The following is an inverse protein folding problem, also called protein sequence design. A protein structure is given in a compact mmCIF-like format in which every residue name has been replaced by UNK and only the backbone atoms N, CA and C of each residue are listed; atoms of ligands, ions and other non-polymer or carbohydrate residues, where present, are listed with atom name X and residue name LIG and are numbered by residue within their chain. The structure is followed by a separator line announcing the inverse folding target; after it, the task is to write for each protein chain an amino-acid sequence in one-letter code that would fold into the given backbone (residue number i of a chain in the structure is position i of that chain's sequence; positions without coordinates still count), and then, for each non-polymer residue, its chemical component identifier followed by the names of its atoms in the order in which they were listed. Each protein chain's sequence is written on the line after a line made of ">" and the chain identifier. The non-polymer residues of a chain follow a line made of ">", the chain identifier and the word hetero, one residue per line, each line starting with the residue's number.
data_IF_510261801070
#
_entry.id   IF_510261801070
#
_cell.length_a   1.000
_cell.length_b   1.000
_cell.length_c   1.000
_cell.angle_alpha   90.00
_cell.angle_beta   90.00
_cell.angle_gamma   90.00
#
_symmetry.space_group_name_H-M   'P 1'
#
loop_
_entity.id
_entity.type
_entity.pdbx_description
1 polymer ?
#
# COMPACT_ATOMS: atom_id res chain seq x y z
N UNK A 1 -22.24 -1.72 -15.79
CA UNK A 1 -22.10 -0.19 -14.91
C UNK A 1 -22.64 0.59 -15.43
N UNK A 2 -21.80 1.18 -16.25
CA UNK A 2 -22.39 2.50 -17.33
C UNK A 2 -24.17 2.12 -18.06
N UNK A 3 -24.29 1.11 -18.46
CA UNK A 3 -25.16 1.20 -18.89
C UNK A 3 -26.70 0.83 -18.23
N UNK A 4 -26.52 0.35 -16.96
CA UNK A 4 -27.53 0.49 -15.67
C UNK A 4 -27.70 1.84 -15.79
N UNK A 5 -26.80 2.44 -15.51
CA UNK A 5 -26.82 4.48 -15.17
C UNK A 5 -27.10 4.87 -16.20
N UNK A 6 -27.07 4.34 -17.59
CA UNK A 6 -28.06 5.08 -18.92
C UNK A 6 -29.18 4.62 -18.67
N UNK A 7 -29.75 3.51 -19.21
CA UNK A 7 -30.95 3.24 -19.09
C UNK A 7 -31.69 3.89 -17.39
N UNK A 8 -31.59 3.79 -16.35
CA UNK A 8 -31.82 4.52 -15.14
C UNK A 8 -32.11 5.69 -15.26
N UNK A 9 -31.31 6.66 -16.03
CA UNK A 9 -31.19 8.17 -15.94
C UNK A 9 -30.48 8.34 -15.29
N UNK A 10 -29.41 7.73 -14.52
CA UNK A 10 -28.23 7.85 -13.03
C UNK A 10 -27.24 8.63 -13.34
N UNK A 11 -26.42 9.59 -13.14
CA UNK A 11 -25.41 9.81 -12.75
C UNK A 11 -24.25 8.81 -13.07
N UNK A 12 -23.40 8.73 -13.56
CA UNK A 12 -22.23 8.25 -13.24
C UNK A 12 -21.21 8.94 -12.65
N UNK A 13 -20.11 8.11 -11.70
CA UNK A 13 -18.90 8.93 -11.13
C UNK A 13 -17.85 8.06 -11.61
N UNK A 14 -16.67 8.27 -11.60
CA UNK A 14 -15.34 7.84 -12.04
C UNK A 14 -14.67 7.96 -10.76
N UNK A 15 -14.84 6.96 -10.11
CA UNK A 15 -13.75 6.54 -9.27
C UNK A 15 -12.72 5.80 -9.65
N UNK A 16 -10.86 6.66 -8.90
CA UNK A 16 -9.65 6.25 -9.02
C UNK A 16 -9.69 5.09 -8.09
N UNK A 17 -8.96 4.05 -8.48
CA UNK A 17 -8.80 2.66 -7.70
C UNK A 17 -8.27 2.81 -6.50
N UNK A 18 -6.97 3.69 -6.55
CA UNK A 18 -6.07 4.15 -5.08
C UNK A 18 -7.02 4.98 -4.14
N UNK A 19 -8.00 5.95 -4.51
CA UNK A 19 -8.35 6.83 -4.48
C UNK A 19 -9.35 5.81 -3.22
N UNK A 20 -10.36 4.75 -3.94
CA UNK A 20 -10.73 3.72 -3.41
C UNK A 20 -10.58 3.12 -1.46
N UNK A 21 -9.17 2.70 -2.07
CA UNK A 21 -8.69 2.31 -1.12
C UNK A 21 -8.17 3.29 0.11
N UNK A 22 -7.87 4.66 -0.35
CA UNK A 22 -7.24 5.54 0.68
C UNK A 22 -8.39 5.50 1.80
N UNK A 23 -9.93 5.77 0.60
CA UNK A 23 -11.14 6.01 1.39
C UNK A 23 -11.60 4.99 2.21
N UNK A 24 -11.24 3.77 1.86
CA UNK A 24 -11.98 2.54 2.70
C UNK A 24 -11.76 2.86 4.63
N UNK A 25 -10.37 3.71 4.32
CA UNK A 25 -10.57 4.29 6.39
C UNK A 25 -11.47 4.74 7.06
N UNK A 26 -12.49 5.62 5.87
CA UNK A 26 -13.33 6.70 6.47
C UNK A 26 -14.62 5.84 6.65
N UNK A 27 -14.55 4.18 5.92
CA UNK A 27 -15.33 3.60 6.65
C UNK A 27 -15.49 2.70 7.88
N UNK A 28 -14.48 2.96 8.61
CA UNK A 28 -14.19 2.70 9.74
C UNK A 28 -14.16 3.33 11.08
N UNK A 29 -13.84 4.70 10.23
CA UNK A 29 -12.55 5.88 11.01
C UNK A 29 -13.85 7.02 10.44
N UNK A 30 -14.88 7.16 10.85
CA UNK A 30 -16.09 8.34 10.62
C UNK A 30 -15.53 9.98 11.32
N UNK A 31 -14.97 9.97 12.23
CA UNK A 31 -14.07 10.88 12.95
C UNK A 31 -12.43 10.87 12.13
N UNK A 32 -12.68 10.61 10.85
CA UNK A 32 -11.70 10.85 9.95
C UNK A 32 -11.39 11.44 9.27
N UNK A 33 -10.23 12.82 9.37
CA UNK A 33 -10.57 14.41 8.27
C UNK A 33 -9.34 14.42 7.96
N UNK A 34 -9.59 14.91 6.87
CA UNK A 34 -8.10 15.61 6.06
C UNK A 34 -7.72 16.61 6.80
N UNK A 35 -6.68 17.30 6.92
CA UNK A 35 -5.69 16.23 5.80
C UNK A 35 -4.76 15.40 7.13
N UNK A 36 -4.24 14.30 6.10
CA UNK A 36 -3.72 13.03 6.62
C UNK A 36 -3.09 12.38 5.47
N UNK A 37 -1.82 11.76 6.02
CA UNK A 37 -0.85 11.09 4.92
C UNK A 37 -1.47 9.72 5.38
N UNK A 38 -1.29 9.61 3.65
CA UNK A 38 -1.76 7.96 3.46
C UNK A 38 -0.30 7.07 2.91
N UNK A 39 -0.56 6.34 3.63
CA UNK A 39 0.74 4.91 3.29
C UNK A 39 -0.49 3.88 2.01
N UNK A 40 0.08 3.77 0.77
CA UNK A 40 -0.89 2.64 0.01
C UNK A 40 0.02 1.99 -0.41
N UNK A 41 -0.51 0.69 -0.46
CA UNK A 41 0.57 -0.61 -0.52
C UNK A 41 -0.29 -1.63 -0.58
N UNK A 42 -0.24 -1.95 -2.41
CA UNK A 42 -0.93 -2.62 -2.65
C UNK A 42 -0.09 -3.82 -3.22
N UNK A 43 -0.82 -4.80 -4.64
CA UNK A 43 -0.19 -5.88 -4.83
C UNK A 43 0.57 -4.81 -6.20
N UNK A 44 0.07 -3.84 -6.77
CA UNK A 44 0.46 -3.09 -8.03
C UNK A 44 0.94 -1.84 -7.79
N UNK A 45 0.85 -1.39 -6.08
CA UNK A 45 1.01 0.24 -5.86
C UNK A 45 1.67 0.16 -4.56
N UNK A 46 2.80 1.32 -4.06
CA UNK A 46 3.28 1.63 -2.95
C UNK A 46 3.61 3.31 -3.16
N UNK A 47 2.77 3.86 -2.64
CA UNK A 47 2.74 5.28 -2.52
C UNK A 47 2.59 5.96 -1.04
N UNK A 48 2.78 7.32 -0.99
CA UNK A 48 2.86 7.68 -0.26
C UNK A 48 2.13 9.62 -0.35
N UNK A 49 0.71 9.70 -0.10
CA UNK A 49 0.23 10.61 -0.16
C UNK A 49 -0.54 11.34 0.89
N UNK A 50 -0.21 12.72 0.88
CA UNK A 50 -1.66 13.39 1.20
C UNK A 50 -2.62 13.75 0.71
N UNK A 51 -3.35 13.46 1.42
CA UNK A 51 -5.11 14.28 1.56
C UNK A 51 -4.85 15.42 2.22
N UNK A 52 -5.38 16.47 1.26
CA UNK A 52 -5.43 17.49 1.26
C UNK A 52 -6.71 18.07 1.85
N UNK A 53 -7.76 17.08 0.93
CA UNK A 53 -9.54 17.92 1.56
C UNK A 53 -9.77 16.62 0.85
N UNK A 54 -11.60 15.98 0.87
CA UNK A 54 -11.74 14.89 0.42
C UNK A 54 -11.91 14.72 -1.16
N UNK A 55 -11.07 16.03 -1.79
CA UNK A 55 -10.82 15.76 -3.68
C UNK A 55 -9.98 16.18 -4.07
N UNK A 56 -8.52 16.71 -2.83
CA UNK A 56 -7.13 17.03 -2.94
C UNK A 56 -6.31 16.22 -2.50
N UNK A 57 -5.62 15.52 -4.11
CA UNK A 57 -4.11 14.83 -3.20
C UNK A 57 -2.71 15.07 -3.51
N UNK A 58 -1.94 14.90 -2.69
CA UNK A 58 -0.75 15.41 -3.12
C UNK A 58 0.62 13.97 -2.66
N UNK A 59 1.10 13.61 -4.15
CA UNK A 59 1.60 12.36 -4.56
C UNK A 59 2.78 12.63 -3.49
N UNK A 60 3.82 12.28 -2.36
CA UNK A 60 5.01 12.35 -1.49
C UNK A 60 5.91 11.79 -2.33
N UNK A 61 5.72 10.62 -3.19
CA UNK A 61 6.72 9.48 -3.61
C UNK A 61 6.08 8.41 -3.74
N UNK A 62 6.80 7.19 -4.73
CA UNK A 62 5.95 6.28 -5.08
C UNK A 62 6.97 5.09 -5.12
N UNK A 63 6.74 3.64 -5.52
CA UNK A 63 7.67 3.05 -6.26
C UNK A 63 8.24 3.32 -7.54
N UNK A 64 9.53 3.33 -7.71
CA UNK A 64 10.02 3.59 -8.99
C UNK A 64 10.49 1.95 -9.73
N UNK A 65 9.80 1.14 -8.98
CA UNK A 65 9.63 -0.66 -9.87
C UNK A 65 9.10 -1.26 -9.23
N UNK A 66 9.12 -2.12 -8.27
CA UNK A 66 8.10 -3.73 -7.85
C UNK A 66 7.57 -2.84 -7.22
N UNK A 67 6.16 -2.83 -6.88
CA UNK A 67 5.38 -2.51 -5.52
C UNK A 67 5.57 -3.80 -4.20
N UNK A 68 5.44 -3.06 -3.48
CA UNK A 68 5.86 -4.03 -2.08
C UNK A 68 5.34 -5.51 -1.95
N UNK A 69 3.92 -5.44 -2.51
CA UNK A 69 2.76 -6.61 -2.39
C UNK A 69 3.50 -7.34 -3.45
N UNK A 70 3.73 -6.80 -4.80
CA UNK A 70 4.57 -8.03 -5.75
C UNK A 70 5.60 -8.36 -5.21
N UNK A 71 6.66 -7.62 -4.70
CA UNK A 71 7.55 -8.30 -3.91
C UNK A 71 7.50 -9.40 -2.67
N UNK A 72 6.27 -9.16 -2.31
CA UNK A 72 5.80 -10.64 -1.36
C UNK A 72 5.08 -12.03 -2.28
N UNK A 73 4.10 -10.97 -3.38
CA UNK A 73 3.49 -12.46 -4.01
C UNK A 73 4.79 -13.17 -4.72
N UNK A 74 5.83 -12.67 -4.97
CA UNK A 74 7.01 -13.37 -5.88
C UNK A 74 7.83 -13.91 -5.06
N UNK A 75 8.42 -13.38 -3.69
CA UNK A 75 9.00 -14.51 -2.92
C UNK A 75 8.09 -15.60 -2.06
N UNK A 76 6.90 -15.43 -2.06
CA UNK A 76 5.94 -16.39 -1.95
C UNK A 76 6.27 -17.38 -3.30
N UNK A 77 5.82 -17.00 -4.66
CA UNK A 77 6.13 -17.19 -5.20
C UNK A 77 7.58 -18.68 -5.50
N UNK A 78 8.56 -18.10 -5.06
CA UNK A 78 9.60 -19.11 -5.14
C UNK A 78 10.11 -20.08 -4.03
N UNK A 79 9.33 -19.77 -2.69
CA UNK A 79 8.86 -20.41 -1.69
C UNK A 79 7.71 -21.45 -1.99
N UNK A 80 7.53 -21.65 -3.02
CA UNK A 80 6.45 -22.94 -3.47
C UNK A 80 4.90 -22.60 -2.71
N UNK A 81 4.76 -21.18 -2.76
CA UNK A 81 3.07 -20.91 -1.97
C UNK A 81 2.37 -19.80 -2.94
N UNK A 82 1.18 -20.29 -3.24
CA UNK A 82 0.39 -20.04 -4.26
C UNK A 82 0.09 -17.99 -3.70
N UNK A 83 -0.81 -17.75 -4.73
CA UNK A 83 -1.11 -16.13 -4.58
C UNK A 83 -2.55 -16.29 -3.62
N UNK A 84 -2.50 -15.38 -2.97
CA UNK A 84 -2.29 -13.86 -2.58
C UNK A 84 -0.57 -14.61 -1.88
N UNK A 85 0.54 -14.29 -1.91
CA UNK A 85 1.75 -14.31 -1.32
C UNK A 85 1.96 -14.04 -0.39
N UNK A 86 1.39 -12.52 0.36
CA UNK A 86 1.50 -11.59 1.14
C UNK A 86 1.20 -12.55 2.77
N UNK A 87 -0.18 -13.22 2.87
CA UNK A 87 -0.38 -13.64 3.83
C UNK A 87 0.16 -15.02 4.34
N UNK A 88 0.93 -15.99 3.71
CA UNK A 88 1.95 -17.10 3.53
C UNK A 88 3.42 -16.56 4.08
N UNK A 89 3.92 -15.09 3.70
CA UNK A 89 5.20 -14.77 4.42
C UNK A 89 4.82 -14.11 5.43
N UNK A 90 3.76 -13.54 6.03
CA UNK A 90 3.12 -13.10 7.27
C UNK A 90 3.34 -14.14 8.32
N UNK A 91 2.74 -15.22 7.68
CA UNK A 91 2.70 -16.14 8.86
C UNK A 91 3.95 -17.34 9.33
N UNK A 92 4.86 -17.46 7.79
CA UNK A 92 5.91 -17.98 8.17
C UNK A 92 6.81 -16.64 9.07
N UNK A 93 7.11 -15.82 8.86
CA UNK A 93 7.74 -14.62 9.48
C UNK A 93 8.02 -14.23 11.28
N UNK A 94 6.13 -14.74 11.42
CA UNK A 94 6.07 -15.27 12.46
C UNK A 94 6.64 -16.32 13.45
N UNK A 95 7.22 -17.29 12.08
CA UNK A 95 8.02 -18.37 13.27
C UNK A 95 9.45 -18.29 13.23
N UNK A 96 9.88 -17.28 12.44
CA UNK A 96 11.24 -17.19 12.01
C UNK A 96 11.70 -15.96 12.42
N UNK A 97 13.27 -15.68 12.77
CA UNK A 97 14.35 -14.98 12.93
C UNK A 97 14.64 -13.51 11.67
N UNK A 98 13.26 -12.51 12.10
CA UNK A 98 14.00 -11.11 11.76
C UNK A 98 15.25 -10.62 11.07
N UNK A 99 16.19 -11.23 12.20
CA UNK A 99 18.10 -10.92 12.13
C UNK A 99 18.49 -11.63 11.33
N UNK A 100 18.09 -12.65 11.06
CA UNK A 100 19.16 -14.21 10.64
C UNK A 100 19.38 -14.00 9.18
N UNK A 101 19.06 -12.96 8.79
CA UNK A 101 19.34 -12.71 7.15
C UNK A 101 19.90 -10.88 6.73
N UNK A 102 20.84 -10.62 6.88
CA UNK A 102 20.89 -8.45 6.61
C UNK A 102 20.56 -8.93 4.75
N UNK A 103 19.14 -8.56 4.70
CA UNK A 103 18.95 -7.72 3.13
C UNK A 103 19.00 -6.33 2.98
N UNK A 104 19.34 -6.45 1.73
CA UNK A 104 20.03 -4.53 1.50
C UNK A 104 18.68 -3.94 1.34
N UNK A 105 18.62 -2.64 1.53
CA UNK A 105 17.31 -1.53 1.91
C UNK A 105 17.73 -0.68 0.37
N UNK A 106 17.32 -0.48 -0.60
CA UNK A 106 17.16 0.55 -1.80
C UNK A 106 16.92 1.79 -0.93
N UNK A 107 17.08 3.19 -2.17
CA UNK A 107 17.15 4.52 -2.04
C UNK A 107 16.95 5.07 0.16
N UNK A 108 17.87 4.48 0.26
CA UNK A 108 17.89 4.66 1.96
C UNK A 108 18.82 6.05 2.11
N UNK A 109 19.83 6.40 1.16
CA UNK A 109 20.20 7.60 0.95
C UNK A 109 20.01 8.83 0.30
N UNK A 110 18.65 8.56 -0.47
CA UNK A 110 18.19 9.66 -1.15
C UNK A 110 16.73 10.17 -0.41
N UNK A 111 16.93 11.59 -0.34
CA UNK A 111 16.38 12.74 0.07
C UNK A 111 14.31 12.34 -0.21
N UNK A 112 14.79 11.81 -0.99
CA UNK A 112 13.02 11.29 -2.25
C UNK A 112 12.07 10.61 -1.36
N UNK A 113 11.28 10.41 -1.30
CA UNK A 113 9.70 9.55 -0.67
C UNK A 113 9.25 8.00 -1.14
N UNK A 114 10.27 8.11 -2.34
CA UNK A 114 9.93 6.97 -3.29
C UNK A 114 10.52 5.60 -2.80
N UNK A 115 9.92 4.58 -3.35
CA UNK A 115 10.29 3.15 -2.74
C UNK A 115 11.33 2.44 -3.72
N UNK A 116 11.59 1.54 -4.07
CA UNK A 116 12.36 0.36 -4.52
C UNK A 116 12.52 -0.92 -4.08
N UNK A 117 12.07 -2.06 -4.61
CA UNK A 117 12.08 -3.19 -3.87
C UNK A 117 12.28 -4.07 -4.72
N UNK A 118 12.53 -4.04 -6.43
CA UNK A 118 13.08 -4.98 -6.65
C UNK A 118 14.77 -5.80 -6.40
N UNK A 119 15.42 -5.01 -5.76
CA UNK A 119 17.03 -5.01 -5.78
C UNK A 119 16.81 -6.01 -4.41
N UNK A 120 15.80 -5.29 -2.99
CA UNK A 120 15.46 -6.59 -2.39
C UNK A 120 14.93 -7.75 -2.70
N UNK A 121 14.03 -7.89 -3.69
CA UNK A 121 13.22 -9.37 -3.99
C UNK A 121 14.54 -10.28 -4.78
N UNK A 122 15.23 -9.44 -5.92
CA UNK A 122 16.35 -10.07 -6.22
C UNK A 122 17.27 -10.18 -5.22
N UNK A 123 18.28 -10.14 -4.20
CA UNK A 123 18.61 -10.36 -3.40
C UNK A 123 18.07 -11.77 -2.40
N UNK A 124 16.68 -11.43 -2.35
CA UNK A 124 16.47 -12.65 -1.53
C UNK A 124 16.34 -13.90 -2.54
N UNK A 125 15.68 -14.03 -3.85
CA UNK A 125 15.72 -14.91 -4.66
C UNK A 125 17.42 -15.58 -4.87
N UNK A 126 18.69 -14.66 -4.77
CA UNK A 126 19.60 -15.32 -5.46
C UNK A 126 20.52 -15.88 -4.11
N UNK A 127 19.65 -15.49 -2.64
CA UNK A 127 20.24 -16.10 -1.52
C UNK A 127 19.50 -17.34 -1.18
N UNK A 128 18.36 -17.74 -1.81
CA UNK A 128 17.45 -19.13 -1.85
C UNK A 128 18.33 -20.35 -3.03
N UNK A 129 18.53 -19.44 -3.85
CA UNK A 129 19.37 -20.26 -4.95
C UNK A 129 20.31 -20.45 -4.72
N UNK A 130 21.60 -19.86 -4.43
CA UNK A 130 22.14 -19.98 -3.66
C UNK A 130 22.69 -21.18 -2.72
N UNK A 131 21.43 -21.24 -1.43
CA UNK A 131 21.72 -21.99 -1.05
C UNK A 131 21.43 -23.53 -1.48
N UNK A 132 20.03 -23.61 -2.63
CA UNK A 132 19.72 -24.78 -2.94
C UNK A 132 20.76 -25.07 -3.53
N UNK A 133 21.96 -24.52 -4.89
CA UNK A 133 23.13 -24.84 -4.99
C UNK A 133 24.15 -25.44 -4.41
N UNK A 134 23.94 -24.82 -3.37
CA UNK A 134 25.16 -25.75 -2.18
C UNK A 134 24.14 -26.36 -1.24
N UNK A 135 23.56 -27.20 -1.57
CA UNK A 135 22.77 -28.36 -1.39
C UNK A 135 22.34 -28.05 0.74
N UNK A 136 22.46 -26.81 0.98
CA UNK A 136 21.85 -26.32 2.42
C UNK A 136 21.08 -25.98 2.75
N UNK A 137 20.35 -26.17 3.32
CA UNK A 137 18.96 -26.38 3.82
C UNK A 137 18.40 -24.60 4.05
N UNK A 138 17.16 -24.49 3.54
CA UNK A 138 16.93 -22.94 3.78
C UNK A 138 15.79 -23.24 4.89
N UNK A 139 16.08 -22.23 5.95
CA UNK A 139 14.56 -22.00 6.82
C UNK A 139 13.65 -20.77 6.05
N UNK A 140 12.72 -21.34 5.25
CA UNK A 140 12.25 -20.53 4.74
C UNK A 140 11.00 -19.36 6.20
N UNK A 141 11.21 -19.85 6.97
CA UNK A 141 10.67 -18.68 8.52
C UNK A 141 11.77 -17.73 8.36
N UNK A 142 13.02 -18.46 8.63
CA UNK A 142 13.74 -16.81 8.71
C UNK A 142 13.91 -15.98 7.41
N UNK A 143 13.78 -16.44 6.16
CA UNK A 143 14.15 -15.98 5.21
C UNK A 143 12.75 -14.59 4.96
N UNK A 144 11.52 -15.57 5.59
CA UNK A 144 10.09 -14.63 5.32
C UNK A 144 10.11 -13.86 6.59
N UNK A 145 10.91 -13.51 7.85
CA UNK A 145 10.79 -12.68 8.59
C UNK A 145 11.79 -11.62 8.54
N UNK A 146 13.01 -11.89 7.96
CA UNK A 146 14.19 -11.58 7.78
C UNK A 146 13.96 -10.21 6.14
N UNK A 147 13.04 -10.81 5.51
CA UNK A 147 12.21 -10.37 4.14
C UNK A 147 11.71 -9.14 4.66
N UNK A 148 10.30 -9.77 5.10
CA UNK A 148 9.54 -8.71 5.72
C UNK A 148 10.04 -7.61 6.45
N UNK A 149 10.71 -7.92 7.51
CA UNK A 149 11.62 -6.71 8.18
C UNK A 149 12.38 -5.85 7.33
N UNK A 150 12.74 -6.14 5.98
CA UNK A 150 13.44 -5.40 5.13
C UNK A 150 12.26 -4.70 4.47
N UNK A 151 11.21 -5.12 4.22
CA UNK A 151 9.62 -4.50 3.72
C UNK A 151 9.26 -3.42 4.06
N UNK A 152 9.22 -3.61 5.92
CA UNK A 152 8.58 -2.86 6.40
C UNK A 152 9.39 -1.78 7.38
N UNK A 153 10.61 -1.50 6.83
CA UNK A 153 11.53 -0.97 7.24
C UNK A 153 12.00 0.28 6.32
N UNK A 154 11.67 -0.23 5.08
CA UNK A 154 11.82 1.18 3.97
C UNK A 154 10.52 1.49 4.48
N UNK A 155 9.08 1.12 4.27
CA UNK A 155 7.69 1.46 4.63
C UNK A 155 7.77 2.43 5.85
N UNK A 156 8.91 2.07 6.65
CA UNK A 156 7.76 2.90 8.04
C UNK A 156 9.51 4.04 8.17
N UNK A 157 10.99 4.20 7.56
CA UNK A 157 11.35 4.91 7.41
C UNK A 157 10.65 6.36 6.44
N UNK A 158 10.11 5.77 5.33
CA UNK A 158 9.49 7.38 4.53
C UNK A 158 8.06 7.60 4.81
N UNK A 159 7.51 6.80 5.43
CA UNK A 159 6.60 7.29 5.98
C UNK A 159 6.73 8.52 7.22
N UNK A 160 7.80 7.76 8.26
CA UNK A 160 7.65 9.04 9.36
C UNK A 160 8.82 9.87 8.80
N UNK A 161 9.43 9.77 7.87
CA UNK A 161 10.31 11.01 7.33
C UNK A 161 9.07 11.60 6.38
N UNK A 162 8.37 11.25 5.93
CA UNK A 162 6.87 11.99 5.46
C UNK A 162 6.28 12.83 6.31
N UNK A 163 6.13 11.84 7.58
CA UNK A 163 5.13 12.97 8.89
C UNK A 163 5.83 14.01 9.58
N UNK A 164 7.52 13.95 9.79
CA UNK A 164 8.25 14.74 9.89
C UNK A 164 8.55 15.72 8.77
N UNK A 165 8.31 16.08 7.78
CA UNK A 165 8.18 17.20 6.79
C UNK A 165 6.43 17.44 6.59
N UNK A 166 5.35 16.85 6.54
CA UNK A 166 4.81 17.57 6.49
C UNK A 166 3.53 17.53 7.97
N UNK A 167 4.18 17.74 8.85
CA UNK A 167 4.31 18.20 10.40
C UNK A 167 2.39 17.18 10.75
N UNK A 168 2.01 16.36 10.12
CA UNK A 168 0.58 16.02 9.82
C UNK A 168 0.35 14.87 11.51
N UNK A 169 -0.32 15.01 11.96
CA UNK A 169 -0.82 14.08 13.35
C UNK A 169 -1.70 13.49 12.68
N UNK A 170 -1.84 12.31 11.74
CA UNK A 170 -2.89 11.71 11.66
C UNK A 170 -2.02 10.65 10.02
N UNK A 171 -1.85 9.53 10.31
CA UNK A 171 -1.54 8.39 8.88
C UNK A 171 -2.49 7.22 9.06
N UNK A 172 -2.91 6.84 7.71
CA UNK A 172 -4.10 6.21 7.32
C UNK A 172 -2.97 4.83 6.91
N UNK A 173 -3.25 4.03 6.50
CA UNK A 173 -2.86 2.46 6.33
C UNK A 173 -3.99 1.97 4.99
N UNK A 174 -3.62 1.68 3.61
CA UNK A 174 -4.57 2.06 2.88
C UNK A 174 -3.93 0.50 2.12
N UNK A 175 -4.83 -0.36 1.47
CA UNK A 175 -4.14 -1.44 0.07
C UNK A 175 -3.87 -2.79 0.62
N UNK A 176 -4.22 -3.85 0.00
CA UNK A 176 -4.00 -5.23 0.68
C UNK A 176 -3.07 -5.69 1.50
N UNK A 177 -1.70 -5.00 1.31
CA UNK A 177 -0.46 -5.12 1.70
C UNK A 177 -1.04 -4.35 3.66
N UNK A 178 -1.61 -3.53 3.62
CA UNK A 178 -1.70 -2.53 5.09
C UNK A 178 -2.82 -3.93 5.58
N UNK A 179 -3.10 -4.87 5.65
CA UNK A 179 -3.41 -6.40 6.29
C UNK A 179 -2.42 -7.22 7.20
N UNK A 180 -1.42 -6.83 6.40
CA UNK A 180 0.08 -7.11 7.10
C UNK A 180 -0.11 -6.66 8.40
N UNK A 181 0.11 -8.19 9.16
CA UNK A 181 0.51 -7.94 10.59
C UNK A 181 1.94 -7.36 11.34
N UNK A 182 2.83 -7.53 11.02
CA UNK A 182 3.99 -7.07 11.17
C UNK A 182 4.48 -5.22 10.78
N UNK A 183 3.83 -4.98 9.74
CA UNK A 183 3.54 -3.34 8.97
C UNK A 183 2.75 -3.22 10.22
N UNK A 184 1.63 -3.48 10.62
CA UNK A 184 0.60 -2.88 11.41
C UNK A 184 1.17 -2.30 12.90
N UNK A 185 1.85 -3.27 12.94
CA UNK A 185 2.60 -3.72 14.91
C UNK A 185 3.52 -2.26 14.51
N UNK A 186 4.84 -2.55 13.79
CA UNK A 186 5.60 -1.56 13.20
C UNK A 186 5.09 -0.20 13.49
N UNK A 187 3.86 0.05 12.44
CA UNK A 187 3.26 1.58 12.51
C UNK A 187 2.98 2.51 13.72
N UNK A 188 2.27 0.67 14.39
CA UNK A 188 1.31 1.74 15.63
C UNK A 188 2.49 2.20 16.77
N UNK A 189 3.20 1.22 16.59
CA UNK A 189 4.75 1.39 18.07
C UNK A 189 5.57 2.73 17.73
N UNK A 190 5.48 3.13 16.16
CA UNK A 190 6.47 4.36 15.73
C UNK A 190 5.16 5.42 15.69
N UNK A 191 4.06 5.05 15.44
CA UNK A 191 3.07 6.42 15.57
C UNK A 191 2.74 6.95 17.02
N UNK A 192 2.99 5.73 17.82
CA UNK A 192 2.50 5.58 19.48
C UNK A 192 3.69 6.76 20.03
N UNK A 193 4.64 6.45 19.66
CA UNK A 193 6.02 6.86 20.16
C UNK A 193 6.51 8.62 19.63
N UNK A 194 5.35 8.81 18.39
CA UNK A 194 5.42 10.35 18.10
C UNK A 194 4.06 11.69 18.17
N UNK A 195 3.43 10.31 18.89
CA UNK A 195 2.22 11.34 18.87
C UNK A 195 1.38 11.65 17.80
N UNK A 196 1.44 10.56 17.03
CA UNK A 196 0.92 10.50 15.82
C UNK A 196 -0.52 9.27 16.02
N UNK A 197 -1.36 9.87 15.20
CA UNK A 197 -2.54 8.99 15.25
C UNK A 197 -2.62 8.14 14.18
N UNK A 198 -2.92 6.67 14.24
CA UNK A 198 -2.79 5.86 12.94
C UNK A 198 -4.45 5.51 12.78
N UNK A 199 -5.11 4.94 11.33
CA UNK A 199 -5.72 4.33 11.23
C UNK A 199 -5.71 3.11 10.14
N UNK A 200 -5.69 2.03 10.73
CA UNK A 200 -5.59 0.54 10.32
C UNK A 200 -6.79 0.00 9.73
N UNK A 201 -7.18 0.27 8.96
CA UNK A 201 -9.15 -0.47 8.59
C UNK A 201 -8.54 -2.05 9.10
N UNK A 202 -10.11 -2.57 9.09
CA UNK A 202 -9.95 -3.86 9.21
C UNK A 202 -9.69 -4.92 8.15
N UNK A 203 -9.05 -5.82 7.72
CA UNK A 203 -8.27 -6.74 6.99
C UNK A 203 -9.21 -6.96 5.84
N UNK A 204 -11.00 -7.43 5.56
CA UNK A 204 -11.56 -6.64 5.01
C UNK A 204 -11.96 -5.79 4.31
N UNK A 205 -11.81 -4.40 4.77
CA UNK A 205 -11.66 -3.06 4.12
C UNK A 205 -9.61 -2.79 3.57
N UNK A 206 -9.00 -3.44 4.26
CA UNK A 206 -7.40 -3.46 3.00
C UNK A 206 -7.43 -4.16 1.40
N UNK A 207 -8.64 -5.05 1.53
CA UNK A 207 -8.62 -5.49 -0.43
C UNK A 207 -9.89 -5.20 -0.74
N UNK A 208 -9.86 -5.27 -2.24
CA UNK A 208 -10.86 -5.08 -2.73
C UNK A 208 -11.76 -5.17 -2.68
N UNK A 209 -12.87 -4.29 -2.54
CA UNK A 209 -14.68 -4.38 -2.21
C UNK A 209 -15.21 -3.37 -3.07
N UNK A 210 -16.71 -3.25 -3.09
CA UNK A 210 -17.36 -1.98 -3.45
C UNK A 210 -17.53 -1.03 -2.47
N UNK A 211 -17.38 -1.03 -1.35
CA UNK A 211 -18.32 -0.15 -0.18
C UNK A 211 -16.80 0.87 -0.15
N UNK A 212 -15.50 0.66 -0.89
CA UNK A 212 -14.89 1.69 -0.92
C UNK A 212 -14.84 2.48 -2.08
N UNK A 213 -15.14 2.18 -2.74
CA UNK A 213 -15.51 2.43 -3.95
C UNK A 213 -16.62 3.20 -3.86
N UNK A 214 -18.08 3.50 -3.25
CA UNK A 214 -18.92 3.66 -3.01
C UNK A 214 -18.63 4.63 -2.05
N UNK A 215 -17.70 4.68 -1.07
CA UNK A 215 -17.73 5.68 0.15
C UNK A 215 -16.77 7.01 -0.68
N UNK A 216 -15.62 6.64 -1.89
CA UNK A 216 -15.29 7.96 -2.56
C UNK A 216 -16.34 8.38 -3.19
N UNK A 217 -17.03 7.75 -3.99
CA UNK A 217 -17.88 8.26 -5.05
C UNK A 217 -18.74 8.87 -4.04
N UNK A 218 -19.29 8.71 -3.10
CA UNK A 218 -19.90 9.97 -2.21
C UNK A 218 -19.44 11.62 -2.05
N UNK A 219 -18.68 11.40 -1.51
CA UNK A 219 -17.65 12.57 -1.67
C UNK A 219 -17.57 13.60 -3.37
N UNK A 220 -16.95 12.81 -4.07
CA UNK A 220 -17.53 12.88 -5.52
C UNK A 220 -18.41 13.69 -5.56
N UNK A 221 -19.87 12.85 -5.55
CA UNK A 221 -20.54 13.11 -6.02
C UNK A 221 -21.33 14.86 -5.21
N UNK A 222 -20.72 14.63 -3.84
CA UNK A 222 -20.87 16.01 -3.04
C UNK A 222 -20.77 17.27 -3.89
N UNK A 223 -19.61 17.15 -4.77
CA UNK A 223 -18.98 18.38 -5.66
C UNK A 223 -19.47 18.21 -6.87
N UNK A 224 -20.22 17.45 -7.07
CA UNK A 224 -20.84 17.37 -8.44
C UNK A 224 -19.83 16.89 -9.50
N UNK A 225 -18.91 16.02 -9.01
CA UNK A 225 -18.27 15.78 -9.82
C UNK A 225 -18.84 13.77 -10.90
N UNK A 226 -19.23 14.22 -11.62
CA UNK A 226 -19.85 13.47 -12.89
C UNK A 226 -19.28 13.40 -13.98
N UNK A 227 -19.23 11.91 -14.20
CA UNK A 227 -18.27 11.56 -15.28
C UNK A 227 -19.39 11.48 -16.77
N UNK A 228 -19.27 12.00 -18.10
CA UNK A 228 -19.86 11.01 -19.00
C UNK A 228 -19.88 9.93 -19.18
N UNK A 229 -21.23 9.57 -19.78
CA UNK A 229 -21.63 8.16 -20.02
C UNK A 229 -21.12 7.30 -21.70
N UNK A 230 -19.74 8.26 -21.75
CA UNK A 230 -18.80 7.30 -22.70
C UNK A 230 -17.92 7.01 -22.10
N UNK A 231 -17.39 7.49 -21.23
CA UNK A 231 -16.29 6.60 -20.14
C UNK A 231 -16.09 5.15 -20.19
N UNK A 232 -15.25 4.57 -20.60
CA UNK A 232 -14.58 3.46 -20.26
C UNK A 232 -13.42 3.17 -19.15
N UNK A 233 -13.52 1.89 -18.20
CA UNK A 233 -12.56 1.74 -17.53
C UNK A 233 -10.96 1.42 -18.22
N UNK A 234 -9.98 2.40 -17.03
CA UNK A 234 -8.98 2.10 -17.82
C UNK A 234 -7.91 1.55 -16.38
N UNK A 235 -7.51 0.22 -17.02
CA UNK A 235 -6.80 -0.29 -15.78
C UNK A 235 -5.29 0.68 -15.57
N UNK A 236 -4.95 1.55 -16.46
CA UNK A 236 -3.39 2.03 -16.17
C UNK A 236 -3.47 3.54 -15.83
N UNK A 237 -4.57 3.66 -15.54
CA UNK A 237 -5.14 5.05 -15.19
C UNK A 237 -4.31 5.74 -13.98
N UNK A 238 -3.14 6.72 -13.99
CA UNK A 238 -2.07 6.91 -12.94
C UNK A 238 -3.34 7.47 -11.74
N UNK A 239 -2.59 7.50 -10.45
CA UNK A 239 -3.08 7.89 -9.22
C UNK A 239 -3.37 9.72 -9.60
N UNK A 240 -2.22 10.08 -10.04
CA UNK A 240 -2.74 12.05 -10.02
C UNK A 240 -3.20 11.80 -11.97
N UNK A 241 -3.62 11.32 -12.69
CA UNK A 241 -3.83 11.99 -13.62
C UNK A 241 -4.15 12.75 -13.99
N UNK A 242 -3.79 14.04 -14.52
CA UNK A 242 -4.83 15.71 -14.61
C UNK A 242 -5.54 15.87 -13.55
N UNK A 243 -5.17 15.98 -12.01
CA UNK A 243 -5.65 17.97 -11.85
C UNK A 243 -4.75 18.60 -12.28
N UNK A 244 -4.55 19.42 -13.64
CA UNK A 244 -4.20 20.37 -13.93
C UNK A 244 -2.97 20.44 -14.71
N UNK A 245 -3.58 20.04 -16.28
CA UNK A 245 -3.32 20.60 -17.44
C UNK A 245 -4.34 21.51 -18.11
N UNK A 246 -4.77 22.85 -17.32
CA UNK A 246 -5.65 23.79 -18.00
C UNK A 246 -4.35 24.77 -18.69
#
# INVERSE_FOLDING_TARGET
>A
KRQAAWVLGKPLIAVNHMEGHIFANLLQYSDLEPPFLSLVVSGGHTMLVVVRDYNTFELLGQTRDDAAGEAFDKIARVMGYPYPGGPYIDKLAKAGNPNAIEFPLALRKEHSFDFSFSGLKSAVINYIHAKEMKKVPVSYEDVAASFQKAVINALLEKTMAALDKTKLKTVALAGGVAANSGLREAMEKNCLKRNVRICSPAPGLCTDNGAMIGCRAYYMAQKGDFAPMTLNADPRLPFLAEQGKV
#
